data_IF_095882722312
#
_entry.id   IF_095882722312
#
_cell.length_a   1.000
_cell.length_b   1.000
_cell.length_c   1.000
_cell.angle_alpha   90.00
_cell.angle_beta   90.00
_cell.angle_gamma   90.00
#
_symmetry.space_group_name_H-M   'P 1'
#
loop_
_entity.id
_entity.type
_entity.pdbx_description
1 polymer ?
#
# COMPACT_ATOMS: atom_id res chain seq x y z
N UNK A 1 -87.30 -35.72 -8.64
CA UNK A 1 -86.10 -36.18 -8.98
C UNK A 1 -85.36 -34.32 -9.61
N UNK A 2 -84.72 -33.79 -8.00
CA UNK A 2 -83.99 -32.06 -8.60
C UNK A 2 -82.87 -32.42 -8.25
N UNK A 3 -82.36 -31.78 -9.44
CA UNK A 3 -80.82 -32.04 -9.84
C UNK A 3 -80.08 -30.88 -9.40
N UNK A 4 -79.92 -31.24 -8.02
CA UNK A 4 -78.73 -29.82 -7.66
C UNK A 4 -76.98 -29.21 -8.98
N UNK A 5 -77.33 -28.57 -9.64
CA UNK A 5 -76.01 -27.67 -10.22
C UNK A 5 -74.93 -26.72 -8.73
N UNK A 6 -74.05 -27.62 -8.70
CA UNK A 6 -72.86 -26.98 -7.89
C UNK A 6 -72.41 -26.01 -8.65
N UNK A 7 -72.49 -24.70 -8.97
CA UNK A 7 -71.45 -23.94 -9.81
C UNK A 7 -70.11 -23.78 -8.60
N UNK A 8 -69.20 -24.32 -8.93
CA UNK A 8 -67.94 -23.73 -8.46
C UNK A 8 -67.55 -22.50 -9.04
N UNK A 9 -67.04 -21.91 -7.89
CA UNK A 9 -66.51 -20.25 -8.44
C UNK A 9 -65.25 -20.20 -7.85
N UNK A 10 -64.04 -20.40 -9.26
CA UNK A 10 -62.99 -20.31 -8.84
C UNK A 10 -62.09 -18.74 -8.55
N UNK A 11 -62.33 -18.33 -7.28
CA UNK A 11 -61.60 -16.91 -7.42
C UNK A 11 -59.76 -16.75 -7.76
N UNK A 12 -59.47 -16.84 -8.89
CA UNK A 12 -58.35 -16.45 -8.95
C UNK A 12 -57.77 -15.25 -8.46
N UNK A 13 -57.37 -15.16 -6.77
CA UNK A 13 -56.14 -14.32 -6.35
C UNK A 13 -54.85 -13.86 -6.99
N UNK A 14 -54.97 -13.10 -7.80
CA UNK A 14 -53.87 -12.10 -8.62
C UNK A 14 -53.35 -11.60 -7.31
N UNK A 15 -52.24 -12.52 -6.79
CA UNK A 15 -51.39 -12.14 -5.72
C UNK A 15 -50.54 -10.79 -6.69
N UNK A 16 -50.42 -9.54 -6.74
CA UNK A 16 -49.17 -9.06 -7.54
C UNK A 16 -48.37 -8.83 -6.90
N UNK A 17 -47.13 -9.65 -7.09
CA UNK A 17 -45.73 -8.97 -6.18
C UNK A 17 -45.48 -7.91 -6.71
N UNK A 18 -45.85 -7.16 -5.66
CA UNK A 18 -45.73 -5.71 -5.70
C UNK A 18 -43.83 -5.99 -4.69
N UNK A 19 -42.92 -5.99 -6.07
CA UNK A 19 -41.69 -5.92 -5.45
C UNK A 19 -40.91 -5.02 -4.96
N UNK A 20 -40.86 -5.05 -2.99
CA UNK A 20 -40.47 -3.93 -2.50
C UNK A 20 -39.12 -3.22 -3.28
N UNK A 21 -39.76 -2.07 -3.45
CA UNK A 21 -38.55 -0.99 -3.83
C UNK A 21 -37.78 -1.28 -3.48
N UNK A 22 -36.59 -1.50 -3.75
CA UNK A 22 -34.87 -1.81 -3.60
C UNK A 22 -34.70 -0.75 -2.74
N UNK A 23 -33.62 -0.61 -1.50
CA UNK A 23 -33.71 0.45 -0.88
C UNK A 23 -32.18 1.00 -1.48
N UNK A 24 -32.15 2.62 -1.48
CA UNK A 24 -30.67 3.75 -1.61
C UNK A 24 -29.72 2.53 -1.13
N UNK A 25 -29.46 1.81 -0.43
CA UNK A 25 -27.64 0.57 -0.11
C UNK A 25 -28.03 0.12 -1.02
N UNK A 26 -29.04 -1.26 -1.22
CA UNK A 26 -28.93 -2.22 -1.95
C UNK A 26 -28.84 -1.75 -3.67
N UNK A 27 -29.66 -0.73 -4.34
CA UNK A 27 -29.29 -0.03 -5.49
C UNK A 27 -27.52 0.16 -5.61
N UNK A 28 -26.88 0.93 -4.24
CA UNK A 28 -25.11 0.91 -4.16
C UNK A 28 -24.44 -0.20 -4.65
N UNK A 29 -24.89 -1.16 -4.11
CA UNK A 29 -24.41 -2.34 -3.50
C UNK A 29 -24.80 -3.06 -5.40
N UNK A 30 -25.54 -2.84 -5.82
CA UNK A 30 -26.35 -3.42 -7.57
C UNK A 30 -25.42 -2.51 -8.83
N UNK A 31 -25.25 -1.29 -8.27
CA UNK A 31 -24.32 -0.59 -9.10
C UNK A 31 -23.08 -0.82 -8.76
N UNK A 32 -22.17 -1.19 -7.67
CA UNK A 32 -20.59 -1.27 -7.60
C UNK A 32 -20.51 -2.69 -8.02
N UNK A 33 -21.50 -3.54 -8.32
CA UNK A 33 -21.01 -4.94 -8.89
C UNK A 33 -20.98 -4.50 -10.26
N UNK A 34 -22.10 -3.73 -10.70
CA UNK A 34 -22.23 -3.82 -12.75
C UNK A 34 -20.63 -2.66 -12.87
N UNK A 35 -20.35 -1.33 -11.78
CA UNK A 35 -19.14 -1.43 -12.42
C UNK A 35 -17.61 -2.07 -12.28
N UNK A 36 -17.24 -3.31 -10.96
CA UNK A 36 -16.61 -3.84 -11.36
C UNK A 36 -16.53 -5.12 -12.11
N UNK A 37 -18.00 -5.19 -13.10
CA UNK A 37 -18.00 -6.32 -14.47
C UNK A 37 -17.33 -4.94 -15.61
N UNK A 38 -16.84 -3.78 -15.30
CA UNK A 38 -17.08 -3.19 -16.19
C UNK A 38 -18.38 -2.21 -16.78
N UNK A 39 -19.82 -2.47 -17.05
CA UNK A 39 -20.76 -2.52 -16.92
C UNK A 39 -21.05 -0.84 -16.55
N UNK A 40 -20.72 0.00 -16.85
CA UNK A 40 -20.46 1.24 -16.59
C UNK A 40 -22.01 1.76 -16.74
N UNK A 41 -22.63 1.72 -17.80
CA UNK A 41 -23.58 2.36 -18.02
C UNK A 41 -25.25 2.17 -17.22
N UNK A 42 -24.92 0.73 -17.11
CA UNK A 42 -25.94 0.17 -16.33
C UNK A 42 -25.82 0.80 -14.20
N UNK A 43 -24.57 0.82 -14.18
CA UNK A 43 -24.00 1.46 -13.40
C UNK A 43 -24.60 2.55 -12.75
N UNK A 44 -24.41 3.60 -13.89
CA UNK A 44 -24.98 4.96 -13.80
C UNK A 44 -26.00 4.94 -13.65
N UNK A 45 -27.07 4.43 -14.63
CA UNK A 45 -28.67 4.48 -14.35
C UNK A 45 -29.31 3.63 -13.03
N UNK A 46 -28.63 2.64 -12.66
CA UNK A 46 -28.92 2.64 -11.01
C UNK A 46 -28.41 2.88 -10.20
N UNK A 47 -26.98 3.94 -10.31
CA UNK A 47 -27.23 5.34 -9.00
C UNK A 47 -27.64 6.21 -9.08
N UNK A 48 -28.50 6.72 -10.47
CA UNK A 48 -29.77 7.83 -10.81
C UNK A 48 -30.72 7.71 -10.03
N UNK A 49 -31.22 6.42 -10.16
CA UNK A 49 -32.55 5.94 -9.14
C UNK A 49 -32.25 6.09 -8.44
N UNK A 50 -31.06 5.56 -7.17
CA UNK A 50 -30.86 5.52 -6.02
C UNK A 50 -30.82 7.12 -5.79
N UNK A 51 -30.12 7.65 -6.86
CA UNK A 51 -29.94 9.17 -5.79
C UNK A 51 -30.83 10.15 -5.67
N UNK A 52 -32.19 9.29 -6.36
CA UNK A 52 -33.75 9.94 -6.72
C UNK A 52 -34.57 9.99 -5.07
N UNK A 53 -33.84 8.51 -4.44
CA UNK A 53 -34.59 8.11 -3.33
C UNK A 53 -33.66 8.93 -1.84
N UNK A 54 -32.64 9.34 -2.23
CA UNK A 54 -31.22 9.76 -1.23
C UNK A 54 -30.82 10.25 -1.67
N UNK A 55 -31.11 12.23 -2.53
CA UNK A 55 -30.33 12.86 -3.22
C UNK A 55 -29.04 13.49 -2.41
N UNK A 56 -29.12 13.39 -0.86
CA UNK A 56 -27.87 13.74 -0.06
C UNK A 56 -27.03 12.90 -0.15
N UNK A 57 -27.16 11.48 -0.51
CA UNK A 57 -25.43 10.48 0.18
C UNK A 57 -24.83 10.66 -0.40
N UNK A 58 -23.90 10.72 0.20
CA UNK A 58 -22.81 11.12 -0.12
C UNK A 58 -21.85 9.91 -0.97
N UNK A 59 -22.57 8.49 -0.24
CA UNK A 59 -21.75 7.14 -0.75
C UNK A 59 -22.45 7.07 -2.11
N UNK A 60 -23.98 7.64 -2.67
CA UNK A 60 -23.94 7.56 -3.88
C UNK A 60 -23.59 8.28 -4.77
N UNK A 61 -23.24 9.27 -4.32
CA UNK A 61 -22.50 10.40 -5.31
C UNK A 61 -21.11 10.37 -5.68
N UNK A 62 -20.18 9.47 -4.60
CA UNK A 62 -19.32 9.46 -4.70
C UNK A 62 -18.74 7.90 -5.86
N UNK A 63 -19.80 6.90 -5.61
CA UNK A 63 -20.58 5.84 -6.77
C UNK A 63 -20.42 6.28 -8.35
N UNK A 64 -21.07 7.44 -8.24
CA UNK A 64 -21.70 8.14 -9.67
C UNK A 64 -20.85 8.25 -10.19
N UNK A 65 -19.49 9.31 -9.53
CA UNK A 65 -18.32 9.75 -9.94
C UNK A 65 -17.83 8.88 -10.51
N UNK A 66 -17.01 7.42 -9.33
CA UNK A 66 -16.35 6.92 -9.34
C UNK A 66 -16.91 6.00 -10.93
N UNK A 67 -18.48 6.04 -11.20
CA UNK A 67 -19.04 5.09 -12.77
C UNK A 67 -18.32 6.34 -13.82
N UNK A 68 -18.55 7.13 -14.01
CA UNK A 68 -18.25 8.14 -14.67
C UNK A 68 -16.68 8.58 -14.79
N UNK A 69 -15.59 8.31 -13.91
CA UNK A 69 -14.07 8.43 -14.03
C UNK A 69 -13.73 6.95 -15.03
N UNK A 70 -14.37 5.65 -14.40
CA UNK A 70 -13.96 4.48 -14.85
C UNK A 70 -14.30 4.26 -16.58
N UNK A 71 -15.92 5.02 -16.87
CA UNK A 71 -16.56 5.71 -18.32
C UNK A 71 -15.59 6.02 -19.48
N UNK A 72 -14.70 6.90 -18.45
CA UNK A 72 -13.82 7.66 -18.63
C UNK A 72 -14.66 9.45 -19.13
N UNK A 73 -16.01 9.53 -18.53
CA UNK A 73 -16.48 10.36 -19.16
C UNK A 73 -16.52 11.34 -18.13
N UNK A 74 -14.76 11.96 -18.01
CA UNK A 74 -13.81 13.23 -17.09
C UNK A 74 -14.89 14.34 -16.88
N UNK A 75 -15.64 14.82 -17.57
CA UNK A 75 -16.40 15.60 -17.76
C UNK A 75 -17.36 16.05 -16.20
N UNK A 76 -18.00 14.74 -16.59
CA UNK A 76 -19.16 14.70 -15.66
C UNK A 76 -18.48 13.89 -14.04
N UNK A 77 -17.44 13.33 -14.33
CA UNK A 77 -16.99 13.22 -13.06
C UNK A 77 -16.16 14.52 -12.33
N UNK A 78 -15.47 15.29 -13.17
CA UNK A 78 -15.08 16.76 -12.98
C UNK A 78 -16.09 17.54 -11.86
N UNK A 79 -17.33 17.70 -12.89
CA UNK A 79 -18.98 18.38 -12.03
C UNK A 79 -18.92 17.65 -10.69
N UNK A 80 -18.95 16.39 -10.98
CA UNK A 80 -19.61 15.97 -9.88
C UNK A 80 -18.36 15.50 -8.20
N UNK A 81 -17.08 15.71 -8.77
CA UNK A 81 -16.01 15.90 -7.07
C UNK A 81 -15.76 17.06 -7.11
N UNK A 82 -15.96 18.61 -7.79
CA UNK A 82 -16.22 19.79 -7.42
C UNK A 82 -17.32 19.91 -6.71
N UNK A 83 -18.16 19.36 -6.44
CA UNK A 83 -19.01 19.06 -5.25
C UNK A 83 -18.90 18.57 -4.25
N UNK A 84 -18.79 17.50 -4.24
CA UNK A 84 -18.20 16.12 -3.37
C UNK A 84 -17.27 17.06 -2.37
N UNK A 85 -15.93 17.48 -3.27
CA UNK A 85 -14.97 18.20 -2.06
C UNK A 85 -15.48 19.46 -1.00
N UNK A 86 -16.48 20.31 -1.47
CA UNK A 86 -16.81 21.26 -1.00
C UNK A 86 -17.98 20.98 0.29
N UNK A 87 -18.62 19.56 0.38
CA UNK A 87 -19.36 18.99 1.64
C UNK A 87 -18.48 19.24 2.68
N UNK A 88 -19.45 19.46 3.61
CA UNK A 88 -18.93 19.38 5.39
C UNK A 88 -18.62 17.69 5.59
N UNK A 89 -19.18 17.02 5.02
CA UNK A 89 -18.76 15.45 5.49
C UNK A 89 -17.91 14.88 4.07
N UNK A 90 -17.45 15.34 3.70
CA UNK A 90 -16.66 14.94 2.88
C UNK A 90 -15.53 14.33 3.46
N UNK A 91 -15.41 12.73 2.89
CA UNK A 91 -14.19 11.85 3.77
C UNK A 91 -12.92 12.08 2.95
N UNK A 92 -12.12 11.45 3.58
CA UNK A 92 -10.60 10.92 2.89
C UNK A 92 -11.17 10.27 1.31
N UNK A 93 -11.82 9.08 1.49
CA UNK A 93 -12.07 8.52 -0.13
C UNK A 93 -12.32 9.81 -0.88
N UNK A 94 -13.53 10.73 -0.55
CA UNK A 94 -13.78 11.83 -1.44
C UNK A 94 -12.49 12.39 -2.07
N UNK A 95 -11.74 12.90 -1.31
CA UNK A 95 -10.33 13.51 -1.94
C UNK A 95 -9.77 12.53 -2.66
N UNK A 96 -10.00 11.15 -2.54
CA UNK A 96 -9.16 10.57 -3.21
C UNK A 96 -9.38 10.66 -4.71
N UNK A 97 -10.88 10.29 -4.55
CA UNK A 97 -11.90 9.84 -6.29
C UNK A 97 -11.53 11.46 -6.40
N UNK A 98 -11.65 12.77 -6.12
CA UNK A 98 -11.16 13.66 -6.58
C UNK A 98 -9.74 13.94 -7.20
N UNK A 99 -8.97 13.78 -6.48
CA UNK A 99 -7.53 13.66 -6.97
C UNK A 99 -7.04 12.17 -8.60
N UNK A 100 -7.83 11.28 -8.43
CA UNK A 100 -8.02 10.94 -9.62
C UNK A 100 -8.36 11.10 -10.90
N UNK A 101 -9.81 11.59 -10.65
CA UNK A 101 -10.42 12.67 -11.36
C UNK A 101 -9.33 14.12 -12.01
N UNK A 102 -9.09 14.66 -11.19
CA UNK A 102 -8.11 15.55 -11.54
C UNK A 102 -7.03 14.87 -11.99
N UNK A 103 -5.90 14.51 -11.73
CA UNK A 103 -4.62 13.49 -12.41
C UNK A 103 -5.55 12.96 -13.92
N UNK A 104 -6.13 12.15 -14.21
CA UNK A 104 -6.62 11.86 -15.42
C UNK A 104 -7.02 12.75 -16.68
N UNK A 105 -7.49 14.25 -16.01
CA UNK A 105 -7.42 15.54 -16.41
C UNK A 105 -6.02 16.20 -16.59
N UNK A 106 -5.54 16.11 -16.23
CA UNK A 106 -4.01 16.62 -16.01
C UNK A 106 -4.13 18.07 -15.44
N UNK A 107 -5.04 18.36 -14.49
CA UNK A 107 -5.34 19.56 -13.79
C UNK A 107 -4.53 19.80 -12.45
N UNK A 108 -3.51 19.77 -12.71
CA UNK A 108 -2.20 19.70 -11.80
C UNK A 108 -2.29 20.53 -10.23
N UNK A 109 -2.81 21.93 -11.21
CA UNK A 109 -3.05 23.46 -9.52
C UNK A 109 -4.28 22.92 -9.20
N UNK A 110 -5.54 22.52 -9.90
CA UNK A 110 -6.67 22.47 -9.03
C UNK A 110 -6.64 20.95 -8.19
N UNK A 111 -5.64 19.92 -8.70
CA UNK A 111 -5.58 18.94 -7.70
C UNK A 111 -4.31 19.38 -6.74
N UNK A 112 -3.26 19.91 -6.79
CA UNK A 112 -2.79 20.29 -5.40
C UNK A 112 -3.17 21.37 -4.63
N UNK A 113 -4.23 22.60 -5.15
CA UNK A 113 -5.44 23.01 -4.16
C UNK A 113 -6.06 22.06 -3.17
N UNK A 114 -6.51 20.90 -4.22
CA UNK A 114 -7.57 19.82 -3.34
C UNK A 114 -6.62 19.42 -2.61
N UNK A 115 -5.38 19.11 -2.77
CA UNK A 115 -4.84 18.08 -1.27
C UNK A 115 -4.56 19.24 -0.52
N UNK A 116 -4.00 20.06 -0.34
CA UNK A 116 -3.46 21.42 0.49
C UNK A 116 -4.69 21.66 1.48
N UNK A 117 -5.72 21.49 0.86
CA UNK A 117 -7.16 21.82 1.72
C UNK A 117 -7.71 20.08 2.42
N UNK A 118 -7.70 19.05 1.64
CA UNK A 118 -7.95 17.80 2.15
C UNK A 118 -6.67 17.61 3.43
N UNK A 119 -5.51 17.70 3.74
CA UNK A 119 -4.71 18.09 4.44
C UNK A 119 -4.61 18.68 5.12
N UNK A 120 -5.47 19.80 5.74
CA UNK A 120 -5.43 20.43 6.30
C UNK A 120 -6.98 19.86 7.58
N UNK A 121 -7.86 19.79 6.53
CA UNK A 121 -9.07 18.60 7.23
C UNK A 121 -8.58 17.35 7.84
N UNK A 122 -7.77 16.62 7.26
CA UNK A 122 -6.98 15.19 7.83
C UNK A 122 -5.52 15.14 7.66
N UNK A 123 -4.97 15.58 8.81
CA UNK A 123 -3.57 15.73 9.00
C UNK A 123 -2.70 14.55 9.47
N UNK A 124 -4.08 13.63 9.47
CA UNK A 124 -3.50 12.37 9.61
C UNK A 124 -3.41 11.35 9.03
N UNK A 125 -4.02 11.62 7.67
CA UNK A 125 -4.20 10.83 6.35
C UNK A 125 -2.85 10.09 5.38
N UNK A 126 -2.34 8.78 6.22
CA UNK A 126 -1.59 8.27 4.97
C UNK A 126 -1.68 8.46 3.40
N UNK A 127 -2.77 8.06 2.97
CA UNK A 127 -3.11 7.88 1.98
C UNK A 127 -3.00 9.35 1.50
N UNK A 128 -3.54 10.25 1.62
CA UNK A 128 -3.45 11.47 1.04
C UNK A 128 -2.35 12.14 1.02
N UNK A 129 -1.46 11.89 2.07
CA UNK A 129 -0.07 12.04 1.63
C UNK A 129 0.84 11.48 0.40
N UNK A 130 0.06 10.37 0.30
CA UNK A 130 0.68 9.67 -0.34
C UNK A 130 0.35 10.04 -1.62
N UNK A 131 -0.71 10.02 -1.95
CA UNK A 131 -1.42 10.89 -3.10
C UNK A 131 -0.90 11.71 -3.97
N UNK A 132 -1.16 12.95 -2.78
CA UNK A 132 -0.33 14.02 -3.32
C UNK A 132 0.98 13.70 -3.57
N UNK A 133 1.98 13.22 -2.63
CA UNK A 133 3.29 12.81 -3.13
C UNK A 133 3.72 12.66 -4.36
N UNK A 134 2.67 11.85 -4.60
CA UNK A 134 2.70 11.13 -6.12
C UNK A 134 2.40 12.17 -7.00
N UNK A 135 1.13 13.31 -7.05
CA UNK A 135 1.10 14.80 -8.04
C UNK A 135 2.67 15.01 -8.20
N UNK A 136 2.97 15.22 -7.14
CA UNK A 136 4.56 16.45 -7.07
C UNK A 136 5.68 15.45 -7.86
N UNK A 137 5.50 14.00 -7.38
CA UNK A 137 6.44 13.16 -8.62
C UNK A 137 6.50 13.07 -9.79
N UNK A 138 5.28 13.42 -9.86
CA UNK A 138 5.21 13.38 -11.43
C UNK A 138 5.29 14.57 -12.11
N UNK A 139 5.44 15.71 -11.71
CA UNK A 139 5.22 16.71 -12.04
C UNK A 139 6.83 17.31 -12.25
N UNK A 140 7.79 16.49 -11.58
CA UNK A 140 8.77 16.44 -11.16
C UNK A 140 9.81 17.49 -10.25
N UNK A 141 8.61 17.46 -9.37
CA UNK A 141 8.93 18.04 -7.51
C UNK A 141 9.06 17.33 -6.87
N UNK A 142 10.42 16.98 -6.64
CA UNK A 142 10.98 15.97 -5.74
C UNK A 142 10.95 16.68 -3.77
N UNK A 143 10.52 17.12 -3.87
CA UNK A 143 9.82 17.90 -2.32
C UNK A 143 8.62 16.69 -2.14
N UNK A 144 7.84 15.72 -3.14
CA UNK A 144 7.12 14.97 -3.05
C UNK A 144 7.52 13.52 -1.70
N UNK A 145 8.88 13.69 -1.19
CA UNK A 145 9.46 12.80 -0.14
C UNK A 145 9.18 13.58 1.27
N UNK A 146 8.96 14.87 1.32
CA UNK A 146 8.74 15.47 2.49
C UNK A 146 7.01 14.96 2.97
N UNK A 147 6.23 14.98 1.81
CA UNK A 147 5.22 13.92 1.63
C UNK A 147 4.86 13.25 2.16
N UNK A 148 5.68 12.48 1.64
CA UNK A 148 5.74 10.89 2.38
C UNK A 148 6.32 10.32 3.75
N UNK A 149 7.53 11.69 4.08
CA UNK A 149 7.79 11.42 5.20
C UNK A 149 6.94 11.76 6.46
N UNK A 150 6.27 12.90 6.11
CA UNK A 150 4.86 12.90 6.81
C UNK A 150 4.00 11.92 7.03
N UNK A 151 3.67 11.21 5.72
CA UNK A 151 3.01 10.08 5.91
C UNK A 151 2.99 9.01 6.71
N UNK A 152 4.47 8.78 6.60
CA UNK A 152 5.18 7.63 7.23
C UNK A 152 5.01 7.90 9.11
N UNK A 153 5.32 9.44 9.34
CA UNK A 153 5.54 9.83 10.70
C UNK A 153 3.89 9.55 11.27
N UNK A 154 2.67 10.43 10.54
CA UNK A 154 1.47 10.56 11.04
C UNK A 154 0.78 9.04 10.83
N UNK A 155 1.04 8.39 10.19
CA UNK A 155 0.21 6.92 9.59
C UNK A 155 1.09 5.76 9.28
N UNK A 156 1.88 5.09 10.20
CA UNK A 156 2.60 4.36 9.77
C UNK A 156 2.16 2.65 9.76
N UNK A 157 0.87 3.00 9.62
CA UNK A 157 -0.28 1.75 9.29
C UNK A 157 -0.27 2.11 7.29
N UNK A 158 -0.56 2.53 7.39
CA UNK A 158 -0.21 3.21 5.47
C UNK A 158 0.63 2.87 4.53
N UNK A 159 1.23 1.65 3.66
CA UNK A 159 2.11 0.86 2.94
C UNK A 159 2.62 2.17 1.85
N UNK A 160 1.99 2.58 1.22
CA UNK A 160 2.14 3.46 0.78
C UNK A 160 2.94 4.38 0.38
N UNK A 161 3.23 5.28 1.52
CA UNK A 161 3.62 5.94 1.82
C UNK A 161 5.65 5.44 2.01
N UNK A 162 5.74 4.36 2.41
CA UNK A 162 6.94 3.37 2.31
C UNK A 162 7.45 3.26 0.95
N UNK A 163 6.38 2.33 0.26
CA UNK A 163 6.81 2.10 -1.01
C UNK A 163 7.48 3.12 -1.92
N UNK A 164 6.57 4.56 -1.51
CA UNK A 164 7.19 5.71 -2.66
C UNK A 164 8.62 6.46 -2.06
N UNK A 165 8.53 6.78 -0.97
CA UNK A 165 9.64 7.12 0.37
C UNK A 165 10.87 6.13 -0.13
N UNK A 166 10.59 4.50 -0.10
CA UNK A 166 12.19 3.76 -0.75
C UNK A 166 12.15 3.92 -2.72
N UNK A 167 11.41 3.98 -3.27
CA UNK A 167 11.59 4.49 -4.61
C UNK A 167 12.57 5.86 -4.85
N UNK A 168 12.39 6.92 -3.84
CA UNK A 168 12.89 8.09 -3.97
C UNK A 168 14.17 8.15 -3.52
N UNK A 169 14.30 7.38 -2.59
CA UNK A 169 15.94 6.64 -1.48
C UNK A 169 16.84 6.09 -2.42
N UNK A 170 16.19 5.48 -3.83
CA UNK A 170 17.14 4.41 -4.30
C UNK A 170 17.43 5.29 -5.32
N UNK A 171 17.33 6.13 -5.62
CA UNK A 171 17.61 7.08 -6.93
C UNK A 171 18.62 8.65 -5.96
N UNK A 172 18.54 8.27 -4.91
CA UNK A 172 19.27 9.64 -4.30
C UNK A 172 20.95 8.87 -3.43
N UNK A 173 21.74 9.52 -2.43
CA UNK A 173 22.82 9.36 -1.72
C UNK A 173 22.60 8.52 -0.51
N UNK A 174 21.33 8.72 -0.18
CA UNK A 174 20.33 7.86 1.20
C UNK A 174 19.92 6.69 0.88
N UNK A 175 20.70 5.56 0.55
CA UNK A 175 20.37 4.28 0.63
C UNK A 175 20.45 3.11 1.76
N UNK A 176 20.28 4.30 2.94
CA UNK A 176 19.48 3.41 4.35
C UNK A 176 18.19 3.13 3.67
N UNK A 177 17.74 4.34 4.29
CA UNK A 177 16.48 4.60 4.04
C UNK A 177 15.35 3.58 2.60
N UNK A 178 16.12 3.78 1.60
CA UNK A 178 15.49 2.73 0.55
C UNK A 178 15.50 1.12 0.65
N UNK A 179 16.49 0.43 1.73
CA UNK A 179 16.60 -0.47 2.06
C UNK A 179 15.20 -1.24 3.17
N UNK A 180 15.25 0.01 3.91
CA UNK A 180 14.64 -0.13 5.42
C UNK A 180 12.90 0.42 5.02
N UNK A 181 12.44 1.45 4.05
CA UNK A 181 11.28 1.47 3.66
C UNK A 181 10.60 0.21 2.76
N UNK A 182 11.51 0.08 2.17
CA UNK A 182 11.02 -1.13 1.04
C UNK A 182 11.18 -2.54 1.86
N UNK A 183 11.54 -2.59 2.25
CA UNK A 183 11.58 -4.13 3.08
C UNK A 183 10.24 -3.90 4.29
N UNK A 184 10.28 -2.80 4.79
CA UNK A 184 9.26 -2.63 5.92
C UNK A 184 7.64 -2.81 4.74
N UNK A 185 7.54 -2.06 3.61
CA UNK A 185 6.80 -2.45 2.62
C UNK A 185 6.35 -3.87 2.10
N UNK A 186 7.36 -4.08 1.85
CA UNK A 186 7.28 -5.95 1.55
C UNK A 186 6.36 -6.59 2.55
N UNK A 187 7.27 -6.46 3.80
CA UNK A 187 6.39 -6.84 4.90
C UNK A 187 4.52 -6.81 5.24
N UNK A 188 4.00 -5.37 5.38
CA UNK A 188 2.90 -5.18 4.97
C UNK A 188 1.88 -5.36 3.75
N UNK A 189 2.48 -6.00 2.46
CA UNK A 189 2.02 -5.91 1.31
C UNK A 189 2.70 -7.18 0.34
N UNK A 190 2.74 -8.27 0.82
CA UNK A 190 3.47 -9.45 0.69
C UNK A 190 3.08 -9.96 -0.81
N UNK A 191 1.68 -10.18 -0.70
CA UNK A 191 0.99 -10.68 -1.88
C UNK A 191 0.43 -9.60 -2.76
N UNK A 192 1.20 -8.48 -3.36
CA UNK A 192 0.51 -7.81 -4.25
C UNK A 192 2.14 -7.76 -4.97
N UNK A 193 1.57 -7.35 -6.33
CA UNK A 193 2.37 -7.00 -7.39
C UNK A 193 3.94 -6.25 -6.96
N UNK A 194 3.30 -5.11 -6.37
CA UNK A 194 3.83 -4.24 -5.48
C UNK A 194 5.06 -4.41 -5.16
N UNK A 195 4.18 -5.20 -4.46
CA UNK A 195 5.70 -6.01 -3.12
C UNK A 195 6.35 -7.20 -3.89
N UNK A 196 5.86 -7.63 -5.16
CA UNK A 196 6.88 -8.75 -6.11
C UNK A 196 8.04 -8.16 -6.37
N UNK A 197 7.53 -6.49 -6.82
CA UNK A 197 8.96 -6.01 -7.54
C UNK A 197 9.36 -4.81 -6.54
N UNK A 198 8.83 -4.67 -5.38
CA UNK A 198 9.65 -4.47 -4.08
C UNK A 198 11.02 -4.59 -3.80
N UNK A 199 10.57 -6.70 -4.21
CA UNK A 199 12.09 -7.36 -3.70
C UNK A 199 12.63 -7.39 -4.30
N UNK A 200 12.87 -7.60 -5.85
CA UNK A 200 13.48 -7.45 -6.89
C UNK A 200 13.95 -5.85 -6.60
N UNK A 201 13.69 -4.95 -6.57
CA UNK A 201 14.43 -3.84 -6.17
C UNK A 201 15.00 -3.64 -4.89
N UNK A 202 14.76 -5.02 -3.68
CA UNK A 202 15.63 -4.44 -2.42
C UNK A 202 16.79 -4.82 -2.90
N UNK A 203 16.87 -6.07 -3.50
CA UNK A 203 17.90 -7.01 -4.22
C UNK A 203 18.99 -5.97 -5.36
N UNK A 204 18.05 -5.24 -5.71
CA UNK A 204 18.97 -4.25 -6.63
C UNK A 204 19.50 -3.39 -6.00
N UNK A 205 19.23 -2.67 -4.82
CA UNK A 205 19.45 -2.21 -3.17
C UNK A 205 20.18 -2.45 -2.96
N UNK A 206 20.72 -3.42 -2.79
CA UNK A 206 22.01 -3.58 -1.72
C UNK A 206 22.83 -3.87 -3.32
N UNK A 207 23.00 -4.93 -4.29
CA UNK A 207 23.64 -5.13 -5.08
C UNK A 207 24.36 -3.53 -6.16
N UNK A 208 23.37 -2.70 -6.13
CA UNK A 208 24.10 -1.59 -7.06
C UNK A 208 23.96 0.27 -6.27
N UNK A 209 24.06 -0.20 -4.85
CA UNK A 209 23.77 0.75 -3.72
C UNK A 209 24.18 0.95 -3.09
N UNK A 210 24.10 -0.49 -2.11
CA UNK A 210 24.59 -0.61 -0.81
C UNK A 210 26.24 -0.60 -0.80
N UNK A 211 26.53 -1.62 -1.71
CA UNK A 211 27.83 -2.36 -1.75
C UNK A 211 28.50 -2.14 -2.69
N UNK A 212 28.14 -1.08 -3.85
CA UNK A 212 28.48 -0.17 -5.20
C UNK A 212 29.99 0.02 -4.78
N UNK A 213 29.73 0.75 -3.76
CA UNK A 213 30.87 1.61 -3.42
C UNK A 213 32.17 0.87 -2.90
N UNK A 214 33.37 1.36 -2.73
CA UNK A 214 34.39 1.02 -1.81
C UNK A 214 34.50 1.23 -0.70
N UNK A 215 34.08 2.28 -0.04
CA UNK A 215 33.96 3.01 0.91
C UNK A 215 32.28 3.67 1.31
N UNK A 216 31.70 2.49 2.29
CA UNK A 216 30.15 2.47 2.59
C UNK A 216 30.19 4.11 3.39
N UNK A 217 31.06 4.19 4.08
CA UNK A 217 30.90 5.25 5.12
C UNK A 217 31.37 6.08 4.63
N UNK A 218 31.66 6.63 3.00
CA UNK A 218 31.95 7.50 2.27
C UNK A 218 30.68 8.93 2.44
N UNK A 219 31.47 10.33 2.42
CA UNK A 219 30.16 10.88 3.65
C UNK A 219 28.97 11.04 4.58
N UNK A 220 29.40 10.01 5.25
CA UNK A 220 28.43 9.38 6.76
C UNK A 220 28.67 10.39 7.35
N UNK A 221 29.51 11.53 7.33
CA UNK A 221 29.07 12.62 8.34
C UNK A 221 27.88 13.56 7.60
N UNK A 222 27.65 13.87 6.62
CA UNK A 222 26.69 14.66 5.89
C UNK A 222 25.38 13.89 6.19
N UNK A 223 24.95 12.51 6.95
CA UNK A 223 23.71 11.68 7.27
C UNK A 223 23.69 13.05 8.07
N UNK A 224 21.48 13.72 8.31
CA UNK A 224 21.32 14.05 9.26
C UNK A 224 21.07 12.89 10.21
N UNK A 225 20.75 11.61 10.15
CA UNK A 225 20.10 10.66 10.71
C UNK A 225 21.34 9.78 11.87
N UNK A 226 20.95 10.07 13.03
CA UNK A 226 21.97 9.46 13.55
C UNK A 226 21.56 7.42 13.98
N UNK A 227 20.73 7.35 13.67
CA UNK A 227 19.91 6.09 13.15
C UNK A 227 20.67 5.53 11.55
N UNK A 228 20.49 6.28 10.67
CA UNK A 228 21.00 5.83 9.23
C UNK A 228 22.44 5.77 9.40
N UNK A 229 23.66 6.56 10.16
CA UNK A 229 24.89 6.98 10.49
C UNK A 229 25.02 5.02 11.37
N UNK A 230 24.36 4.88 12.17
CA UNK A 230 24.79 3.71 13.04
C UNK A 230 24.20 2.41 11.97
N UNK A 231 23.46 2.36 10.96
CA UNK A 231 23.11 1.84 10.28
C UNK A 231 24.59 1.14 9.35
N UNK A 232 24.88 2.29 8.79
CA UNK A 232 26.17 2.17 8.00
C UNK A 232 27.43 1.76 8.67
N UNK A 233 27.75 2.22 9.82
CA UNK A 233 28.87 1.66 10.55
C UNK A 233 28.75 0.48 10.56
N UNK A 234 27.39 -0.59 11.28
CA UNK A 234 27.09 -2.02 11.16
C UNK A 234 26.93 -2.68 10.33
N UNK A 235 26.88 -2.00 9.61
CA UNK A 235 26.74 -2.88 7.80
C UNK A 235 27.92 -2.86 7.45
N UNK A 236 28.75 -1.79 7.48
CA UNK A 236 30.28 -1.67 6.87
C UNK A 236 31.37 -3.07 7.39
N UNK A 237 30.76 -3.68 8.79
CA UNK A 237 31.43 -4.23 9.53
C UNK A 237 31.16 -5.68 8.66
N UNK A 238 30.05 -5.96 7.79
CA UNK A 238 30.17 -6.95 7.02
C UNK A 238 30.32 -7.20 5.71
N UNK A 239 30.84 -5.52 5.16
CA UNK A 239 31.61 -5.27 3.49
C UNK A 239 32.37 -6.59 3.35
N UNK A 240 33.23 -7.32 3.89
CA UNK A 240 34.19 -8.00 3.20
C UNK A 240 33.56 -9.41 3.10
N UNK A 241 32.44 -9.38 2.97
CA UNK A 241 31.43 -10.80 3.08
C UNK A 241 31.26 -10.64 1.44
N UNK A 242 30.85 -9.66 0.67
CA UNK A 242 30.61 -8.96 -1.02
C UNK A 242 31.16 -9.15 -1.77
N UNK A 243 32.67 -9.89 -1.16
CA UNK A 243 33.93 -9.81 -1.84
C UNK A 243 33.69 -11.25 -3.49
N UNK A 244 32.96 -12.19 -2.89
CA UNK A 244 32.51 -12.88 -4.20
C UNK A 244 31.19 -12.78 -4.42
N UNK A 245 30.52 -11.49 -4.55
CA UNK A 245 29.26 -11.46 -5.28
C UNK A 245 28.26 -10.92 -3.96
N UNK A 246 26.80 -10.78 -4.34
CA UNK A 246 26.06 -10.64 -3.53
C UNK A 246 24.60 -11.53 -4.26
N UNK A 247 24.29 -12.64 -3.56
CA UNK A 247 23.67 -13.74 -3.55
C UNK A 247 22.62 -13.91 -2.04
N UNK A 248 21.49 -14.35 -2.51
CA UNK A 248 20.27 -14.59 -0.98
C UNK A 248 20.96 -15.25 0.15
N UNK A 249 22.04 -16.27 -0.63
CA UNK A 249 23.22 -16.81 0.83
C UNK A 249 23.61 -15.75 1.28
N UNK A 250 24.74 -14.81 0.59
CA UNK A 250 25.23 -13.89 1.24
C UNK A 250 24.83 -13.06 1.91
N UNK A 251 23.55 -12.48 1.37
CA UNK A 251 22.75 -11.48 2.41
C UNK A 251 22.32 -12.10 2.79
N UNK A 252 21.85 -13.46 3.45
CA UNK A 252 21.25 -13.59 4.78
C UNK A 252 22.55 -13.77 5.70
N UNK A 253 23.69 -14.12 5.35
CA UNK A 253 24.78 -13.76 6.43
C UNK A 253 24.90 -12.94 7.10
N UNK A 254 25.39 -11.89 5.49
CA UNK A 254 25.74 -10.07 6.05
C UNK A 254 24.38 -9.68 7.10
N UNK A 255 23.21 -10.02 6.88
CA UNK A 255 21.87 -9.58 8.01
C UNK A 255 21.66 -10.37 8.74
N UNK A 256 22.05 -11.61 9.11
CA UNK A 256 21.89 -12.40 10.09
C UNK A 256 23.44 -11.52 11.11
N UNK A 257 24.51 -11.12 10.58
CA UNK A 257 25.31 -10.59 11.63
C UNK A 257 25.25 -8.97 11.67
N UNK A 258 24.42 -8.61 10.83
CA UNK A 258 24.32 -7.09 11.00
C UNK A 258 23.25 -7.02 12.39
N UNK A 259 21.97 -7.87 12.07
CA UNK A 259 21.12 -7.77 13.20
C UNK A 259 22.02 -7.94 14.63
N UNK A 260 22.62 -9.00 14.98
CA UNK A 260 23.42 -9.39 16.30
C UNK A 260 24.12 -8.24 16.74
N UNK A 261 24.85 -7.83 15.84
CA UNK A 261 26.00 -6.48 15.95
C UNK A 261 24.85 -5.34 16.88
N UNK A 262 23.86 -4.78 15.52
CA UNK A 262 23.01 -3.85 15.61
C UNK A 262 22.89 -3.96 17.86
N UNK A 263 21.89 -5.42 17.60
CA UNK A 263 21.30 -4.92 19.43
C UNK A 263 22.37 -5.21 20.09
N UNK A 264 23.64 -5.64 20.03
CA UNK A 264 25.22 -5.56 21.08
C UNK A 264 25.30 -4.20 21.18
N UNK A 265 25.03 -3.32 20.09
CA UNK A 265 25.60 -1.66 19.87
C UNK A 265 24.85 -0.91 19.88
N UNK A 266 23.64 -0.92 19.23
CA UNK A 266 22.32 0.34 18.90
C UNK A 266 21.37 0.17 19.39
N UNK A 267 20.80 -1.22 19.79
CA UNK A 267 19.28 -1.39 19.70
C UNK A 267 18.36 -1.21 20.72
N UNK A 268 19.74 -0.98 21.90
CA UNK A 268 18.52 -0.15 23.00
C UNK A 268 18.79 1.51 22.91
N UNK A 269 19.50 1.88 21.82
CA UNK A 269 19.23 3.15 21.32
C UNK A 269 18.16 3.73 20.41
N UNK A 270 18.38 2.47 19.53
CA UNK A 270 17.92 2.57 17.99
C UNK A 270 16.29 1.77 18.44
N UNK A 271 15.51 1.14 18.95
CA UNK A 271 14.78 -0.17 19.01
C UNK A 271 13.45 0.35 17.23
N UNK A 272 13.54 -0.85 17.00
CA UNK A 272 13.17 -0.87 15.62
C UNK A 272 12.68 -2.14 15.21
N UNK A 273 11.06 -2.13 15.40
CA UNK A 273 10.12 -3.11 14.44
C UNK A 273 10.74 -3.96 13.38
N UNK A 274 11.06 -3.81 12.87
CA UNK A 274 11.33 -4.43 11.69
C UNK A 274 13.07 -5.44 12.06
N UNK A 275 13.76 -4.37 12.92
CA UNK A 275 14.85 -5.69 13.13
C UNK A 275 14.58 -6.20 14.70
N UNK A 276 13.72 -6.05 15.49
CA UNK A 276 12.93 -7.16 16.44
C UNK A 276 12.43 -8.27 15.14
N UNK A 277 11.47 -7.98 14.40
CA UNK A 277 10.87 -9.15 13.89
C UNK A 277 12.24 -9.80 13.17
N UNK A 278 13.38 -9.39 12.50
CA UNK A 278 14.16 -9.71 12.13
C UNK A 278 15.14 -11.11 12.87
N UNK A 279 15.36 -10.39 14.72
CA UNK A 279 15.91 -10.92 15.35
C UNK A 279 15.19 -12.26 16.04
N UNK A 280 13.40 -12.06 15.80
CA UNK A 280 12.91 -13.00 16.25
C UNK A 280 12.85 -13.90 15.12
N UNK A 281 12.80 -14.00 14.08
CA UNK A 281 13.25 -14.83 12.94
C UNK A 281 14.29 -15.67 13.05
N UNK A 282 15.57 -14.94 13.32
CA UNK A 282 17.04 -15.49 13.75
C UNK A 282 16.73 -16.79 14.73
N UNK A 283 16.24 -15.95 16.41
CA UNK A 283 16.14 -16.66 17.41
C UNK A 283 15.11 -18.09 16.96
N UNK A 284 14.46 -18.04 16.14
CA UNK A 284 13.59 -19.31 16.15
C UNK A 284 13.88 -20.12 14.33
N UNK A 285 15.12 -20.04 14.05
CA UNK A 285 15.64 -20.75 13.05
C UNK A 285 15.03 -20.15 11.26
N UNK A 286 14.13 -19.30 11.31
CA UNK A 286 13.08 -18.80 10.12
C UNK A 286 13.99 -17.80 8.96
N UNK A 287 14.76 -17.56 9.54
CA UNK A 287 15.96 -16.08 8.93
C UNK A 287 16.18 -16.22 7.22
N UNK A 288 16.65 -17.94 7.10
CA UNK A 288 16.81 -18.20 6.23
C UNK A 288 15.84 -18.32 5.36
N UNK A 289 14.65 -19.33 5.60
CA UNK A 289 13.53 -19.26 5.40
C UNK A 289 13.03 -17.44 4.64
N UNK A 290 13.00 -16.84 5.47
CA UNK A 290 12.51 -15.49 5.15
C UNK A 290 13.97 -14.48 4.15
N UNK A 291 14.96 -14.83 4.18
CA UNK A 291 15.77 -13.96 2.68
C UNK A 291 15.57 -14.70 1.96
N UNK A 292 14.95 -15.98 1.82
CA UNK A 292 14.73 -17.00 0.03
C UNK A 292 13.62 -16.51 -0.18
N UNK A 293 12.54 -16.08 1.28
CA UNK A 293 11.13 -15.35 0.35
C UNK A 293 11.50 -14.09 0.43
N UNK A 294 12.40 -13.39 0.51
CA UNK A 294 12.52 -11.92 -0.17
C UNK A 294 13.41 -11.85 -1.23
N UNK A 295 14.37 -12.63 -0.76
CA UNK A 295 15.36 -12.82 -2.32
C UNK A 295 15.25 -13.17 -3.62
N UNK A 296 15.29 -14.70 -3.01
CA UNK A 296 15.70 -15.85 -3.87
C UNK A 296 14.79 -15.97 -5.25
N UNK A 297 13.34 -15.93 -5.41
CA UNK A 297 12.42 -15.56 -6.44
C UNK A 297 12.82 -14.97 -7.25
N UNK A 298 13.48 -13.66 -6.58
CA UNK A 298 13.60 -12.56 -8.18
C UNK A 298 15.34 -12.56 -7.94
N UNK A 299 16.16 -13.06 -7.29
CA UNK A 299 17.81 -13.72 -8.08
C UNK A 299 17.58 -14.90 -8.73
N UNK A 300 17.14 -16.14 -8.44
CA UNK A 300 17.00 -17.18 -9.21
C UNK A 300 15.98 -18.24 -8.89
N UNK A 301 15.18 -18.04 -9.37
CA UNK A 301 13.62 -19.01 -9.29
C UNK A 301 13.87 -20.24 -9.34
N UNK A 302 14.87 -20.73 -10.07
CA UNK A 302 15.25 -22.17 -10.24
C UNK A 302 16.12 -22.53 -9.00
N UNK A 303 17.08 -22.14 -8.59
CA UNK A 303 17.59 -22.18 -6.70
C UNK A 303 16.63 -22.18 -6.12
N UNK A 304 16.07 -20.99 -6.35
CA UNK A 304 14.62 -20.78 -4.94
C UNK A 304 13.94 -22.06 -4.85
N UNK A 305 13.35 -22.75 -5.92
CA UNK A 305 12.71 -24.21 -6.05
C UNK A 305 13.25 -25.31 -5.50
N UNK A 306 14.88 -25.16 -5.68
CA UNK A 306 15.36 -26.34 -5.43
C UNK A 306 15.25 -25.80 -3.78
N UNK A 307 15.41 -25.22 -3.28
CA UNK A 307 15.57 -24.88 -1.78
C UNK A 307 15.06 -25.06 -1.05
N UNK A 308 13.44 -24.34 -1.41
CA UNK A 308 12.18 -24.95 -0.95
C UNK A 308 11.47 -26.15 -0.61
N UNK A 309 12.15 -26.98 -1.75
CA UNK A 309 11.89 -28.49 -2.09
C UNK A 309 13.03 -29.40 -0.68
N UNK A 310 14.06 -28.50 -0.72
CA UNK A 310 15.49 -29.12 0.38
C UNK A 310 15.01 -28.76 2.00
N UNK A 311 14.34 -27.42 1.70
CA UNK A 311 14.53 -26.78 3.44
C UNK A 311 13.13 -26.82 3.41
N UNK A 312 12.07 -27.81 2.98
CA UNK A 312 10.03 -27.92 3.05
C UNK A 312 10.10 -27.40 4.71
N UNK A 313 10.68 -28.07 5.40
CA UNK A 313 10.11 -28.06 6.96
C UNK A 313 10.65 -26.46 7.35
N UNK A 314 11.44 -26.14 7.24
CA UNK A 314 12.00 -24.63 7.29
C UNK A 314 10.99 -23.60 6.81
N UNK A 315 10.55 -23.74 5.25
CA UNK A 315 10.00 -22.72 4.52
C UNK A 315 8.40 -23.07 4.89
N UNK A 316 8.18 -24.25 5.59
CA UNK A 316 6.73 -24.56 5.86
C UNK A 316 6.62 -23.58 7.17
N UNK A 317 7.40 -23.62 8.23
CA UNK A 317 7.51 -23.02 9.36
C UNK A 317 7.30 -21.89 9.27
N UNK A 318 8.26 -21.08 8.41
CA UNK A 318 8.09 -19.79 8.17
C UNK A 318 7.09 -19.16 7.63
N UNK A 319 6.29 -19.39 6.48
CA UNK A 319 5.03 -19.25 5.82
C UNK A 319 3.90 -19.41 6.44
N UNK A 320 3.83 -20.06 7.48
CA UNK A 320 3.02 -20.72 8.78
C UNK A 320 3.05 -19.17 9.38
N UNK A 321 3.95 -18.88 9.78
CA UNK A 321 4.26 -17.81 11.19
C UNK A 321 3.89 -16.35 10.13
N UNK A 322 3.71 -16.23 8.96
CA UNK A 322 3.56 -15.30 8.35
C UNK A 322 2.17 -15.22 7.92
N UNK A 323 1.25 -16.34 8.26
CA UNK A 323 -0.20 -16.18 7.81
C UNK A 323 -1.41 -15.41 8.52
N UNK A 324 -0.97 -15.14 9.44
CA UNK A 324 -1.79 -14.45 10.37
C UNK A 324 -1.28 -13.15 10.81
N UNK A 325 -0.16 -12.67 10.64
CA UNK A 325 0.57 -12.05 10.78
C UNK A 325 0.56 -10.23 10.07
N UNK A 326 0.09 -9.11 11.11
CA UNK A 326 -0.09 -8.01 10.07
C UNK A 326 1.26 -7.21 10.61
N UNK A 327 1.84 -7.17 9.62
CA UNK A 327 3.04 -6.08 9.98
C UNK A 327 3.07 -4.35 10.40
N UNK A 328 3.04 -3.91 11.24
CA UNK A 328 2.86 -2.43 11.24
C UNK A 328 3.81 -2.14 12.38
N UNK A 329 4.46 -0.81 11.53
CA UNK A 329 5.56 0.22 12.30
C UNK A 329 5.18 1.16 13.88
N UNK A 330 5.28 0.89 14.89
CA UNK A 330 5.06 2.47 15.93
C UNK A 330 5.37 3.54 15.43
N UNK A 331 4.66 4.61 15.30
CA UNK A 331 4.41 5.89 15.47
C UNK A 331 5.56 6.51 16.01
N UNK A 332 6.15 5.66 16.94
CA UNK A 332 7.51 6.58 18.38
C UNK A 332 8.80 5.48 17.33
N UNK A 333 9.01 5.23 15.76
CA UNK A 333 9.87 4.21 15.73
C UNK A 333 10.36 4.86 14.17
N UNK A 334 10.18 6.47 14.37
CA UNK A 334 10.33 7.04 12.98
C UNK A 334 11.55 8.23 13.37
N UNK A 335 12.69 7.58 12.85
CA UNK A 335 14.54 8.16 12.66
C UNK A 335 14.68 9.04 11.47
N UNK A 336 13.92 9.52 11.12
CA UNK A 336 14.36 10.15 9.67
C UNK A 336 15.10 11.35 10.18
N UNK A 337 14.71 12.08 11.01
CA UNK A 337 14.95 13.18 11.58
C UNK A 337 16.04 13.59 12.78
N UNK A 338 16.46 12.56 13.28
CA UNK A 338 17.35 12.48 14.89
C UNK A 338 18.13 12.24 14.70
#
# INVERSE_FOLDING_TARGET
MKKLIFISVLFFSIQTLIAQPEDSKQLNETALSFIRSGDYDNAILVLNRALQQDKNSLELQKSLVMAYYYKRDYEKALTGVKVLVDRDDADVMTYQIAGNVYKALEEVKDCDKMYKKALKKFPTSGPLYSEYGELLWAAKDFSAINLWEKGIQVDPAFSGNYYNAAQHYFYTQDKVWALIYGEIFVNMESLTERGASMKKFLLDAYKEKLFQETDMLKDIDKNKSEFAKAYLNTMNKQSSLVNKGISTEVLTMIRTRFILDWYNTYGAKFPHKLFDYQLQLIREGMFEAYNQWLFGTVENLAAYDNWTKTNNEKYTAFTNFQKNRIFRMPATQYYQVQ
#
